data_IF_835909669765
#
_entry.id   IF_835909669765
#
_cell.length_a   1.000
_cell.length_b   1.000
_cell.length_c   1.000
_cell.angle_alpha   90.00
_cell.angle_beta   90.00
_cell.angle_gamma   90.00
#
_symmetry.space_group_name_H-M   'P 1'
#
loop_
_entity.id
_entity.type
_entity.pdbx_description
1 polymer ?
#
# COMPACT_ATOMS: atom_id res chain seq x y z
N UNK A 1 19.91 -3.08 8.05
CA UNK A 1 19.67 -1.49 7.61
C UNK A 1 19.41 -1.84 6.35
N UNK A 2 18.42 -1.37 5.48
CA UNK A 2 17.85 -1.78 3.82
C UNK A 2 18.86 -0.60 3.39
N UNK A 3 19.47 -0.79 2.32
CA UNK A 3 20.72 0.23 1.37
C UNK A 3 19.22 0.71 0.27
N UNK A 4 19.07 2.20 1.06
CA UNK A 4 17.96 2.79 -0.01
C UNK A 4 18.38 3.02 -1.42
N UNK A 5 19.93 3.30 -1.49
CA UNK A 5 19.81 3.70 -2.42
C UNK A 5 20.04 3.26 -4.05
N UNK A 6 19.51 1.91 -3.72
CA UNK A 6 19.42 0.90 -5.09
C UNK A 6 18.16 0.16 -4.83
N UNK A 7 16.96 0.74 -4.62
CA UNK A 7 15.89 0.45 -4.58
C UNK A 7 15.18 1.19 -5.57
N UNK A 8 13.90 0.84 -6.77
CA UNK A 8 13.39 1.80 -7.38
C UNK A 8 12.54 2.17 -6.52
N UNK A 9 12.16 3.67 -7.24
CA UNK A 9 11.08 4.62 -6.63
C UNK A 9 9.49 4.31 -6.13
N UNK A 10 9.25 2.87 -7.03
CA UNK A 10 8.37 2.20 -6.75
C UNK A 10 8.33 1.16 -5.35
N UNK A 11 9.35 0.72 -5.04
CA UNK A 11 10.02 -0.23 -4.12
C UNK A 11 9.92 0.66 -2.75
N UNK A 12 10.51 2.17 -2.94
CA UNK A 12 10.20 3.12 -1.71
C UNK A 12 8.89 3.32 -1.50
N UNK A 13 8.51 3.93 -2.27
CA UNK A 13 6.87 4.38 -2.26
C UNK A 13 5.78 3.28 -1.59
N UNK A 14 6.18 1.74 -2.28
CA UNK A 14 5.16 0.76 -1.46
C UNK A 14 5.79 0.75 0.16
N UNK A 15 7.19 1.23 0.41
CA UNK A 15 7.53 0.84 1.98
C UNK A 15 7.11 2.36 2.61
N UNK A 16 6.85 3.45 2.17
CA UNK A 16 6.38 4.71 2.20
C UNK A 16 4.77 4.15 3.06
N UNK A 17 4.24 3.53 2.06
CA UNK A 17 2.80 3.52 2.06
C UNK A 17 2.56 2.11 2.98
N UNK A 18 3.33 0.87 3.29
CA UNK A 18 2.97 -0.03 4.24
C UNK A 18 3.53 0.76 5.72
N UNK A 19 4.37 1.67 5.85
CA UNK A 19 4.13 2.49 6.71
C UNK A 19 3.61 3.36 7.57
N UNK A 20 2.81 3.86 6.34
CA UNK A 20 1.51 4.59 6.65
C UNK A 20 0.28 3.78 7.29
N UNK A 21 0.00 3.08 6.40
CA UNK A 21 -0.76 1.52 6.40
C UNK A 21 -0.66 1.58 8.34
N UNK A 22 0.69 0.93 8.19
CA UNK A 22 0.87 0.43 10.14
C UNK A 22 0.68 1.15 11.03
N UNK A 23 0.68 2.95 11.00
CA UNK A 23 0.25 3.69 11.78
C UNK A 23 -0.54 3.86 12.27
N UNK A 24 -1.57 3.85 11.13
CA UNK A 24 -2.98 4.15 11.27
C UNK A 24 -4.11 2.84 11.58
N UNK A 25 -3.80 1.50 10.73
CA UNK A 25 -4.28 0.16 11.21
C UNK A 25 -4.99 0.64 12.34
N UNK A 26 -4.56 -0.03 13.40
CA UNK A 26 -5.74 0.36 14.99
C UNK A 26 -6.19 1.70 14.98
N UNK A 27 -6.18 2.72 14.56
CA UNK A 27 -7.17 4.25 14.79
C UNK A 27 -7.99 3.97 13.89
N UNK A 28 -8.29 3.26 12.77
CA UNK A 28 -9.32 3.54 11.97
C UNK A 28 -10.46 2.65 12.22
N UNK A 29 -11.94 3.13 11.74
CA UNK A 29 -13.37 2.68 11.69
C UNK A 29 -13.32 1.53 11.03
N UNK A 30 -12.72 1.06 9.95
CA UNK A 30 -12.83 0.03 9.03
C UNK A 30 -11.05 -0.34 8.50
N UNK A 31 -10.66 -0.89 9.14
CA UNK A 31 -9.56 -1.40 8.72
C UNK A 31 -9.48 -2.04 7.62
N UNK A 32 -10.54 -2.72 7.30
CA UNK A 32 -10.39 -4.11 6.02
C UNK A 32 -10.42 -2.99 4.60
N UNK A 33 -11.08 -1.72 4.52
CA UNK A 33 -11.24 -0.61 3.48
C UNK A 33 -9.88 -0.22 3.68
N UNK A 34 -8.55 0.23 4.88
CA UNK A 34 -7.48 0.46 4.45
C UNK A 34 -7.08 -0.60 3.87
N UNK A 35 -6.61 -1.87 4.41
CA UNK A 35 -6.12 -3.49 3.87
C UNK A 35 -6.29 -3.22 2.24
N UNK A 36 -8.08 -3.02 1.56
CA UNK A 36 -8.21 -3.09 0.90
C UNK A 36 -7.23 -1.72 -0.17
N UNK A 37 -7.36 -1.06 -0.02
CA UNK A 37 -6.45 0.40 -0.40
C UNK A 37 -4.82 0.01 -0.36
N UNK A 38 -4.55 -0.64 0.40
CA UNK A 38 -2.69 -0.89 0.95
C UNK A 38 -2.37 -2.11 -0.26
N UNK A 39 -3.41 -3.41 -0.25
CA UNK A 39 -3.19 -3.86 -1.81
C UNK A 39 -3.20 -3.90 -3.01
N UNK A 40 -3.93 -3.01 -3.20
CA UNK A 40 -4.64 -2.45 -4.60
C UNK A 40 -3.57 -1.22 -5.09
N UNK A 41 -2.89 -0.87 -4.34
CA UNK A 41 -1.44 0.12 -4.44
C UNK A 41 -0.51 -0.53 -5.02
N UNK A 42 -0.25 -1.72 -4.07
CA UNK A 42 1.01 -2.35 -4.08
C UNK A 42 0.73 -3.13 -5.17
N UNK A 43 -0.37 -3.37 -5.77
CA UNK A 43 -0.31 -4.48 -7.15
C UNK A 43 -0.18 -3.79 -8.32
N UNK A 44 -0.46 -2.34 -8.13
CA UNK A 44 -0.49 -1.12 -9.07
C UNK A 44 0.78 -0.76 -9.32
N UNK A 45 1.43 -0.09 -8.73
CA UNK A 45 2.49 0.54 -8.43
C UNK A 45 4.11 -0.91 -8.37
N UNK A 46 3.92 -1.92 -8.05
CA UNK A 46 4.81 -2.96 -8.30
C UNK A 46 4.73 -3.00 -9.55
N UNK A 47 3.48 -3.47 -10.31
CA UNK A 47 2.93 -3.69 -11.87
C UNK A 47 3.65 -2.91 -12.57
N UNK A 48 3.31 -1.22 -12.43
CA UNK A 48 4.42 -0.10 -12.70
C UNK A 48 5.57 0.06 -13.22
N UNK A 49 6.58 -0.58 -11.90
CA UNK A 49 8.02 -0.38 -11.76
C UNK A 49 9.03 -1.97 -11.82
N UNK A 50 7.61 -2.80 -12.69
CA UNK A 50 8.66 -4.30 -12.73
C UNK A 50 8.95 -4.48 -11.29
N UNK A 51 8.45 -4.37 -10.42
CA UNK A 51 8.90 -5.21 -9.22
C UNK A 51 8.39 -6.52 -9.02
N UNK A 52 9.32 -7.58 -8.44
CA UNK A 52 8.80 -8.27 -8.36
C UNK A 52 9.18 -9.03 -6.86
N UNK A 53 7.98 -9.92 -5.99
CA UNK A 53 7.99 -10.23 -4.95
C UNK A 53 8.17 -11.40 -4.96
N UNK A 54 9.12 -12.27 -3.98
CA UNK A 54 9.29 -13.37 -3.75
C UNK A 54 7.88 -13.70 -3.70
N UNK A 55 8.07 -15.80 -3.21
CA UNK A 55 6.81 -16.14 -3.12
C UNK A 55 6.51 -16.08 -1.77
N UNK A 56 7.25 -16.03 -0.80
CA UNK A 56 6.93 -15.27 0.36
C UNK A 56 5.94 -14.30 0.78
N UNK A 57 6.46 -13.40 0.10
CA UNK A 57 5.91 -12.08 0.09
C UNK A 57 4.49 -12.00 -0.73
N UNK A 58 4.46 -13.03 -1.79
CA UNK A 58 3.15 -12.76 -2.42
C UNK A 58 2.54 -13.75 -1.81
N UNK A 59 2.88 -14.61 -1.00
CA UNK A 59 1.50 -15.09 0.41
C UNK A 59 0.98 -14.27 0.80
N UNK A 60 1.81 -13.38 1.44
CA UNK A 60 1.09 -12.17 2.54
C UNK A 60 0.43 -11.08 1.61
N UNK A 61 0.75 -10.87 0.54
CA UNK A 61 -0.23 -9.95 -0.36
C UNK A 61 -1.43 -11.09 -0.35
N UNK A 62 -1.95 -11.99 -0.48
CA UNK A 62 -2.51 -12.95 -0.71
C UNK A 62 -3.41 -12.82 0.86
N UNK A 63 -2.70 -13.00 1.41
CA UNK A 63 -3.85 -12.98 3.16
C UNK A 63 -4.47 -11.43 3.65
N UNK A 64 -3.57 -10.19 2.80
CA UNK A 64 -3.79 -9.72 3.13
C UNK A 64 -5.17 -9.47 2.09
N UNK A 65 -5.08 -9.73 0.98
CA UNK A 65 -6.33 -9.46 -0.22
C UNK A 65 -7.70 -10.32 0.39
N UNK A 66 -7.12 -11.81 1.19
CA UNK A 66 -8.19 -11.53 2.15
C UNK A 66 -9.16 -10.56 2.70
N UNK A 67 -8.25 -10.36 3.79
CA UNK A 67 -8.62 -9.57 4.81
C UNK A 67 -9.23 -8.40 3.63
N UNK A 68 -8.65 -7.44 3.18
CA UNK A 68 -9.31 -6.59 2.73
C UNK A 68 -10.64 -6.76 1.57
N UNK A 69 -10.99 -8.19 1.51
CA UNK A 69 -12.18 -8.66 0.27
C UNK A 69 -13.49 -8.18 1.84
N UNK A 70 -12.69 -8.08 2.74
CA UNK A 70 -13.94 -7.99 4.07
C UNK A 70 -14.66 -6.62 4.22
N UNK A 71 -13.95 -5.65 3.15
CA UNK A 71 -14.49 -4.16 3.40
C UNK A 71 -15.65 -4.23 2.43
N UNK A 72 -16.21 -4.94 1.64
CA UNK A 72 -17.32 -4.85 0.78
C UNK A 72 -17.65 -3.70 -0.36
N UNK A 73 -18.32 -3.14 -0.66
CA UNK A 73 -18.69 -2.33 -0.98
C UNK A 73 -18.10 -0.91 -1.04
N UNK A 74 -17.54 -1.12 0.40
CA UNK A 74 -17.26 0.12 1.60
C UNK A 74 -15.79 0.18 0.94
N UNK A 75 -15.45 -0.32 0.13
CA UNK A 75 -13.92 -0.50 -0.22
C UNK A 75 -13.21 -0.10 -1.65
N UNK A 76 -14.39 1.16 -1.78
CA UNK A 76 -14.42 1.71 -3.26
C UNK A 76 -13.65 1.51 -4.69
N UNK A 77 -14.72 0.40 -5.24
CA UNK A 77 -14.16 0.24 -7.05
C UNK A 77 -13.79 1.37 -7.91
N UNK A 78 -13.52 3.28 -7.40
CA UNK A 78 -13.35 4.16 -7.85
C UNK A 78 -12.34 4.94 -7.32
N UNK A 79 -11.17 4.53 -6.78
CA UNK A 79 -10.47 5.03 -6.12
C UNK A 79 -9.04 4.96 -7.38
N UNK A 80 -8.66 6.24 -7.42
CA UNK A 80 -7.11 5.94 -8.26
C UNK A 80 -6.06 5.18 -7.37
N UNK A 81 -5.90 4.08 -7.26
CA UNK A 81 -5.18 3.29 -6.24
C UNK A 81 -3.56 3.33 -6.32
N UNK A 82 -3.19 4.36 -7.71
CA UNK A 82 -1.99 4.56 -7.71
C UNK A 82 -1.54 5.61 -7.39
N UNK A 83 -2.53 6.53 -6.93
CA UNK A 83 -2.41 7.48 -5.88
C UNK A 83 -1.87 7.13 -4.47
N UNK A 84 -0.50 7.67 -3.79
CA UNK A 84 -0.01 7.45 -2.93
C UNK A 84 -0.26 8.36 -1.14
N UNK A 85 -1.08 9.41 -1.70
CA UNK A 85 -1.62 10.66 -1.28
C UNK A 85 -3.35 10.52 -0.27
N UNK A 86 -3.60 8.78 -0.79
CA UNK A 86 -4.83 8.43 0.02
C UNK A 86 -4.57 7.92 1.15
N UNK A 87 -3.17 7.60 1.58
CA UNK A 87 -2.68 7.04 3.00
C UNK A 87 -2.59 7.87 3.68
N UNK A 88 -2.21 9.24 3.67
CA UNK A 88 -1.29 10.08 4.03
C UNK A 88 -2.75 11.19 5.13
N UNK A 89 -2.50 12.05 5.84
CA UNK A 89 -3.81 13.06 6.47
C UNK A 89 -3.10 14.48 5.99
N UNK A 90 -3.75 15.86 5.30
CA UNK A 90 -3.71 16.56 4.89
C UNK A 90 -2.49 17.63 5.23
N UNK A 91 -2.14 16.81 6.75
CA UNK A 91 -0.91 17.68 7.31
C UNK A 91 0.25 16.69 7.33
N UNK A 92 0.56 15.90 6.90
CA UNK A 92 1.12 14.81 6.56
C UNK A 92 2.38 15.22 5.58
N UNK A 93 3.71 15.21 5.75
CA UNK A 93 4.35 15.10 4.62
C UNK A 93 4.60 13.98 4.33
N UNK A 94 4.46 14.03 2.64
CA UNK A 94 4.61 13.03 1.60
C UNK A 94 5.84 12.75 1.49
N UNK A 95 6.35 11.40 1.50
CA UNK A 95 8.01 11.59 0.68
C UNK A 95 7.61 11.65 -0.87
N UNK A 96 8.37 12.49 -1.52
CA UNK A 96 8.37 12.61 -2.95
C UNK A 96 9.23 11.31 -3.30
N UNK A 97 9.44 10.80 -4.61
CA UNK A 97 10.44 9.58 -5.05
C UNK A 97 10.37 10.22 -6.68
N UNK A 98 11.70 10.62 -7.37
CA UNK A 98 12.17 11.15 -8.50
C UNK A 98 12.02 9.53 -9.05
#
# INVERSE_FOLDING_TARGET
MLNRDNQSSELLDITDVLLQVYKKIDEVKNPEALVNRLVNYIRVVASTGHVYFPTDQEKLLIELSVIGQKAGLNGLCMADFSDKSQFYSIFEEIPKRN
#
